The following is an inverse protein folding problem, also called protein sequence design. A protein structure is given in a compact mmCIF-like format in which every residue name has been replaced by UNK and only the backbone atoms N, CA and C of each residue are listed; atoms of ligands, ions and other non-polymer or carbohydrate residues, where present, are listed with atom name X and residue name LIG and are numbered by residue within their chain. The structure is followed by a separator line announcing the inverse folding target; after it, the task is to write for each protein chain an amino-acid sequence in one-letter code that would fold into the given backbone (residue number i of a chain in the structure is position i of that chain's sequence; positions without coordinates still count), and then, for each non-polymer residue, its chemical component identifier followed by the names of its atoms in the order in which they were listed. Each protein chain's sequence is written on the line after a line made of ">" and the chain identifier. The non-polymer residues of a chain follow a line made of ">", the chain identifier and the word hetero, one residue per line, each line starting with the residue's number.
data_IF_426872290748
#
_entry.id   IF_426872290748
#
_cell.length_a   1.000
_cell.length_b   1.000
_cell.length_c   1.000
_cell.angle_alpha   90.00
_cell.angle_beta   90.00
_cell.angle_gamma   90.00
#
_symmetry.space_group_name_H-M   'P 1'
#
loop_
_entity.id
_entity.type
_entity.pdbx_description
1 polymer ?
#
# COMPACT_ATOMS: atom_id res chain seq x y z
N UNK A 1 -19.09 1.36 -5.36
CA UNK A 1 -17.78 1.94 -4.47
C UNK A 1 -18.10 3.36 -3.67
N UNK A 2 -17.70 3.40 -2.57
CA UNK A 2 -17.93 4.69 -1.36
C UNK A 2 -18.02 4.46 -0.55
N UNK A 3 -17.93 5.32 0.42
CA UNK A 3 -17.71 5.45 1.87
C UNK A 3 -19.62 3.89 2.88
N UNK A 4 -20.13 4.43 2.05
CA UNK A 4 -21.76 3.76 2.32
C UNK A 4 -21.64 1.97 1.84
N UNK A 5 -20.54 1.56 1.22
CA UNK A 5 -20.14 0.61 0.43
C UNK A 5 -20.31 -0.70 2.23
N UNK A 6 -20.92 -1.67 2.08
CA UNK A 6 -20.50 -2.46 3.08
C UNK A 6 -19.61 -3.29 3.49
N UNK A 7 -18.28 -3.11 2.07
CA UNK A 7 -17.05 -3.51 1.91
C UNK A 7 -16.03 -2.24 2.35
N UNK A 8 -16.51 -0.92 2.65
CA UNK A 8 -15.50 0.32 2.72
C UNK A 8 -14.60 -0.03 3.72
N UNK A 9 -15.14 -0.72 4.82
CA UNK A 9 -14.08 -0.66 5.87
C UNK A 9 -13.53 -2.06 5.78
N UNK A 10 -12.88 -2.74 4.93
CA UNK A 10 -12.26 -4.08 4.39
C UNK A 10 -11.29 -3.48 4.03
N UNK A 11 -11.01 -2.45 3.28
CA UNK A 11 -9.73 -1.91 2.39
C UNK A 11 -9.67 -0.53 3.76
N UNK A 12 -8.15 0.05 3.93
CA UNK A 12 -7.21 0.63 4.08
C UNK A 12 -7.21 2.24 3.74
N UNK A 13 -8.69 2.92 3.76
CA UNK A 13 -9.17 4.29 2.66
C UNK A 13 -9.35 4.93 3.96
N UNK A 14 -8.17 6.51 3.45
CA UNK A 14 -8.45 7.49 4.23
C UNK A 14 -10.26 8.34 3.61
N UNK A 15 -11.11 7.61 4.11
CA UNK A 15 -12.66 8.08 3.69
C UNK A 15 -12.64 10.05 3.77
N UNK A 16 -11.51 10.60 4.66
CA UNK A 16 -11.74 12.07 4.48
C UNK A 16 -11.27 12.94 3.55
N UNK A 17 -11.01 12.16 2.51
CA UNK A 17 -10.89 12.51 0.82
C UNK A 17 -11.60 11.83 -0.36
N UNK A 18 -11.78 11.83 -1.18
CA UNK A 18 -12.09 11.28 -2.33
C UNK A 18 -11.04 9.49 -2.69
N UNK A 19 -11.80 8.40 -2.75
CA UNK A 19 -10.93 7.30 -3.19
C UNK A 19 -9.58 7.41 -4.30
N UNK A 20 -8.69 7.59 -4.43
CA UNK A 20 -7.80 8.06 -5.80
C UNK A 20 -7.36 6.61 -6.24
N UNK A 21 -7.35 6.75 -7.51
CA UNK A 21 -7.58 5.87 -8.62
C UNK A 21 -6.44 6.44 -9.56
N UNK A 22 -4.96 6.03 -9.60
CA UNK A 22 -4.33 6.96 -10.32
C UNK A 22 -3.47 5.86 -11.63
N UNK A 23 -4.56 5.86 -12.73
CA UNK A 23 -4.69 4.84 -13.45
C UNK A 23 -4.53 5.14 -14.58
N UNK A 24 -4.59 7.09 -14.93
CA UNK A 24 -4.97 7.23 -16.09
C UNK A 24 -3.20 7.47 -16.86
N UNK A 25 -3.19 7.22 -17.82
CA UNK A 25 -1.77 7.57 -18.11
C UNK A 25 -1.26 8.75 -18.15
N UNK A 26 -2.15 9.77 -18.41
CA UNK A 26 -1.90 11.31 -17.94
C UNK A 26 -3.06 12.09 -17.04
N UNK A 27 -3.34 13.35 -17.05
CA UNK A 27 -4.53 14.08 -16.00
C UNK A 27 -5.56 13.81 -16.92
N UNK A 28 -6.98 13.83 -16.12
CA UNK A 28 -7.74 14.08 -16.75
C UNK A 28 -8.25 14.61 -17.64
N UNK A 29 -7.82 15.96 -17.30
CA UNK A 29 -8.82 16.63 -18.64
C UNK A 29 -7.98 16.31 -20.10
N UNK A 30 -6.82 15.82 -19.78
CA UNK A 30 -6.01 15.91 -21.27
C UNK A 30 -6.52 14.10 -21.92
N UNK A 31 -6.98 13.09 -21.11
CA UNK A 31 -7.64 12.37 -21.15
C UNK A 31 -8.56 12.42 -21.88
N UNK A 32 -9.94 13.06 -21.30
CA UNK A 32 -10.62 13.97 -21.95
C UNK A 32 -10.72 14.41 -23.21
N UNK A 33 -9.90 15.16 -23.00
CA UNK A 33 -9.33 15.72 -24.54
C UNK A 33 -9.35 15.24 -25.97
N UNK A 34 -8.62 14.07 -25.41
CA UNK A 34 -7.85 13.43 -26.45
C UNK A 34 -9.26 12.04 -26.11
N UNK A 35 -10.14 12.32 -25.78
CA UNK A 35 -11.34 11.29 -26.12
C UNK A 35 -11.29 9.58 -25.62
N UNK A 36 -10.08 9.85 -24.93
CA UNK A 36 -9.92 8.50 -24.08
C UNK A 36 -11.10 8.02 -23.11
N UNK A 37 -11.86 8.93 -22.44
CA UNK A 37 -12.79 8.62 -21.50
C UNK A 37 -14.33 8.65 -22.11
N UNK A 38 -14.59 7.91 -21.35
CA UNK A 38 -16.64 7.75 -22.30
C UNK A 38 -17.45 7.63 -21.17
N UNK A 39 -18.85 7.47 -21.15
CA UNK A 39 -19.42 6.79 -20.18
C UNK A 39 -20.73 5.68 -21.02
N UNK A 40 -20.47 4.53 -20.38
CA UNK A 40 -20.48 3.33 -20.81
C UNK A 40 -21.69 2.41 -19.91
N UNK A 41 -21.96 1.04 -20.19
CA UNK A 41 -22.86 0.63 -19.36
C UNK A 41 -21.90 -0.08 -19.01
N UNK A 42 -21.44 -1.09 -17.80
CA UNK A 42 -21.08 -1.95 -17.98
C UNK A 42 -21.27 -3.72 -17.76
N UNK A 43 -20.35 -3.93 -19.11
CA UNK A 43 -20.77 -5.41 -19.86
C UNK A 43 -21.16 -6.38 -18.28
N UNK A 44 -20.73 -6.24 -17.38
CA UNK A 44 -20.92 -7.17 -16.37
C UNK A 44 -21.82 -7.44 -15.70
N UNK A 45 -22.18 -5.91 -14.85
CA UNK A 45 -23.37 -5.65 -14.04
C UNK A 45 -24.44 -4.68 -14.65
N UNK A 46 -23.80 -4.12 -16.01
CA UNK A 46 -24.88 -3.30 -16.21
C UNK A 46 -25.24 -1.85 -15.58
N UNK A 47 -24.13 -1.81 -14.65
CA UNK A 47 -24.34 0.13 -14.39
C UNK A 47 -24.02 0.44 -15.53
N UNK A 48 -24.09 2.00 -15.03
CA UNK A 48 -23.64 3.13 -15.65
C UNK A 48 -21.70 3.02 -14.97
N UNK A 49 -21.00 3.44 -16.07
CA UNK A 49 -19.97 3.77 -15.46
C UNK A 49 -18.90 4.83 -16.10
N UNK A 50 -17.50 5.61 -15.78
CA UNK A 50 -16.70 6.02 -16.54
C UNK A 50 -16.20 4.76 -17.40
N UNK A 51 -15.84 4.63 -18.35
CA UNK A 51 -15.16 3.92 -19.39
C UNK A 51 -13.79 4.49 -19.52
N UNK A 52 -12.66 3.86 -19.48
CA UNK A 52 -11.31 4.54 -19.92
C UNK A 52 -10.13 3.01 -20.62
N UNK A 53 -10.35 3.34 -21.92
CA UNK A 53 -10.42 1.78 -22.93
C UNK A 53 -11.01 0.73 -22.37
N UNK A 54 -10.49 -0.40 -21.69
CA UNK A 54 -11.23 -1.64 -21.28
C UNK A 54 -11.62 -1.27 -20.11
N UNK A 55 -11.35 -0.54 -19.61
CA UNK A 55 -11.31 -0.19 -17.69
C UNK A 55 -13.10 0.26 -17.38
N UNK A 56 -14.38 -0.06 -16.81
CA UNK A 56 -14.72 0.14 -16.44
C UNK A 56 -15.50 0.76 -14.81
N UNK A 57 -14.82 1.84 -14.84
CA UNK A 57 -15.18 2.66 -13.34
C UNK A 57 -16.59 2.76 -12.88
N UNK A 58 -16.76 2.22 -12.34
CA UNK A 58 -18.86 2.59 -11.60
C UNK A 58 -19.46 3.78 -11.08
N UNK A 59 -20.36 4.27 -11.75
CA UNK A 59 -20.64 5.86 -11.29
C UNK A 59 -21.32 5.12 -10.31
N UNK A 60 -21.40 5.97 -8.72
CA UNK A 60 -22.15 6.05 -7.83
C UNK A 60 -23.52 6.28 -8.38
N UNK A 61 -24.61 5.61 -7.29
CA UNK A 61 -26.03 5.63 -7.92
C UNK A 61 -26.52 7.22 -7.48
N UNK A 62 -26.35 7.51 -6.67
CA UNK A 62 -26.65 8.78 -6.50
C UNK A 62 -26.34 10.35 -7.81
N UNK A 63 -24.89 9.56 -7.98
CA UNK A 63 -24.96 10.44 -9.57
C UNK A 63 -25.64 10.11 -10.95
N UNK A 64 -26.40 9.18 -10.51
CA UNK A 64 -27.44 8.97 -11.92
C UNK A 64 -28.17 9.74 -12.65
N UNK A 65 -28.62 10.91 -11.61
CA UNK A 65 -29.50 11.91 -12.42
C UNK A 65 -28.73 13.04 -12.42
N UNK A 66 -27.33 13.09 -12.34
CA UNK A 66 -26.63 13.99 -13.00
C UNK A 66 -26.36 13.97 -14.61
N UNK A 67 -26.32 12.47 -14.67
CA UNK A 67 -26.56 12.30 -16.30
C UNK A 67 -27.54 12.48 -17.01
N UNK A 68 -29.08 12.79 -16.71
CA UNK A 68 -29.69 13.27 -17.00
C UNK A 68 -30.44 14.19 -17.26
N UNK A 69 -29.11 15.70 -17.45
CA UNK A 69 -29.47 16.76 -17.70
C UNK A 69 -30.28 17.30 -18.98
N UNK A 70 -29.94 16.68 -20.06
CA UNK A 70 -31.14 16.56 -20.63
C UNK A 70 -32.48 15.80 -21.11
N UNK A 71 -33.23 16.11 -20.62
CA UNK A 71 -34.47 14.38 -20.79
C UNK A 71 -35.08 14.46 -22.22
N UNK A 72 -33.54 13.85 -23.08
CA UNK A 72 -33.92 13.91 -24.69
C UNK A 72 -33.73 11.60 -24.53
N UNK A 73 -33.99 10.99 -23.79
CA UNK A 73 -33.70 9.49 -24.15
C UNK A 73 -34.27 8.99 -22.48
N UNK A 74 -35.81 8.84 -23.18
CA UNK A 74 -36.91 7.42 -22.26
C UNK A 74 -35.98 6.89 -21.29
N UNK A 75 -35.78 5.56 -22.04
CA UNK A 75 -35.15 4.65 -21.52
C UNK A 75 -33.60 5.15 -20.65
N UNK A 76 -32.87 5.99 -20.67
CA UNK A 76 -31.99 6.64 -19.71
C UNK A 76 -32.34 6.96 -18.14
N UNK A 77 -33.78 7.56 -18.80
CA UNK A 77 -34.05 8.33 -17.42
C UNK A 77 -34.79 6.67 -16.68
N UNK A 78 -35.65 6.08 -17.43
CA UNK A 78 -36.25 4.34 -16.69
C UNK A 78 -34.76 3.82 -15.85
N UNK A 79 -33.62 3.98 -16.16
CA UNK A 79 -32.27 3.63 -16.20
C UNK A 79 -31.64 4.55 -14.61
N UNK A 80 -32.09 5.63 -14.47
CA UNK A 80 -31.48 6.22 -13.79
C UNK A 80 -32.28 6.87 -12.86
N UNK A 81 -33.45 6.22 -13.01
CA UNK A 81 -34.52 5.91 -11.76
C UNK A 81 -34.57 4.75 -11.06
N UNK A 82 -34.20 3.83 -12.10
CA UNK A 82 -33.89 2.62 -11.23
C UNK A 82 -32.03 2.80 -10.32
N UNK A 83 -31.40 2.96 -11.11
CA UNK A 83 -30.30 3.75 -9.88
C UNK A 83 -30.78 4.78 -8.99
N UNK A 84 -31.62 5.47 -8.55
CA UNK A 84 -31.38 6.36 -7.47
C UNK A 84 -32.06 5.38 -6.44
N UNK A 85 -32.88 4.24 -6.79
CA UNK A 85 -33.46 3.49 -6.20
C UNK A 85 -32.33 2.20 -5.16
N UNK A 86 -31.23 2.16 -5.85
CA UNK A 86 -30.12 1.23 -5.22
C UNK A 86 -29.59 1.78 -3.58
N UNK A 87 -29.57 -0.06 -3.64
CA UNK A 87 -29.48 0.26 -1.71
C UNK A 87 -27.69 -0.45 -1.86
N UNK A 88 -27.09 -0.15 -0.79
CA UNK A 88 -25.30 -0.53 -0.36
C UNK A 88 -26.02 -1.96 -0.06
N UNK A 89 -25.18 -2.85 -0.20
CA UNK A 89 -25.38 -4.28 0.69
C UNK A 89 -26.18 -5.03 0.00
N UNK A 90 -27.06 -4.53 -1.06
CA UNK A 90 -28.33 -5.49 -1.85
C UNK A 90 -27.89 -5.92 -3.37
N UNK A 91 -26.85 -6.25 -3.25
CA UNK A 91 -26.07 -6.40 -4.84
C UNK A 91 -26.93 -7.22 -5.72
N UNK A 92 -27.99 -8.04 -5.20
CA UNK A 92 -28.89 -8.85 -5.66
C UNK A 92 -29.67 -8.16 -6.29
N UNK A 93 -30.51 -6.95 -5.44
CA UNK A 93 -31.87 -6.62 -5.65
C UNK A 93 -31.46 -5.44 -6.82
N UNK A 94 -30.43 -5.04 -6.67
CA UNK A 94 -29.76 -3.89 -7.60
C UNK A 94 -29.30 -4.96 -8.53
N UNK A 95 -29.34 -5.23 -8.94
CA UNK A 95 -29.11 -6.28 -9.80
C UNK A 95 -30.20 -6.53 -10.48
N UNK A 96 -31.22 -7.32 -9.89
CA UNK A 96 -32.65 -7.32 -10.53
C UNK A 96 -33.10 -6.27 -10.80
N UNK A 97 -33.33 -5.14 -10.50
CA UNK A 97 -33.34 -3.75 -10.77
C UNK A 97 -32.80 -3.52 -11.76
N UNK A 98 -31.85 -2.98 -12.16
CA UNK A 98 -31.26 -2.76 -13.42
C UNK A 98 -31.07 -3.50 -14.57
N UNK A 99 -31.33 -4.49 -14.86
CA UNK A 99 -31.26 -5.82 -15.30
C UNK A 99 -32.93 -5.82 -15.83
N UNK A 100 -33.93 -5.15 -15.32
CA UNK A 100 -35.38 -5.05 -15.61
C UNK A 100 -35.53 -4.01 -16.41
N UNK A 101 -34.73 -3.45 -16.08
CA UNK A 101 -34.86 -2.08 -17.32
C UNK A 101 -33.82 -2.17 -18.47
N UNK A 102 -33.27 -2.86 -18.34
CA UNK A 102 -32.04 -2.94 -19.78
C UNK A 102 -32.19 -4.57 -20.35
N UNK A 103 -33.79 -5.41 -19.72
CA UNK A 103 -34.68 -6.41 -20.31
C UNK A 103 -35.44 -5.40 -21.50
N UNK A 104 -35.88 -4.56 -21.63
CA UNK A 104 -37.03 -3.72 -22.45
C UNK A 104 -36.42 -3.26 -23.78
N UNK A 105 -37.01 -4.08 -24.58
CA UNK A 105 -36.96 -3.70 -26.20
C UNK A 105 -36.78 -2.65 -26.28
N UNK A 106 -35.03 -2.61 -27.02
CA UNK A 106 -34.49 -1.46 -27.65
C UNK A 106 -34.01 -0.26 -26.66
N UNK A 107 -33.86 -0.22 -25.21
CA UNK A 107 -33.42 0.31 -24.25
C UNK A 107 -32.11 0.29 -24.02
N UNK A 108 -31.25 -1.18 -24.63
CA UNK A 108 -30.28 -1.08 -24.65
C UNK A 108 -29.14 -0.37 -26.03
N UNK A 109 -29.92 -0.29 -26.72
CA UNK A 109 -29.46 0.69 -27.75
C UNK A 109 -29.91 1.84 -27.83
N UNK A 110 -30.59 2.72 -26.94
CA UNK A 110 -31.21 4.08 -27.02
C UNK A 110 -30.34 4.17 -25.61
N UNK A 111 -30.26 3.40 -24.33
CA UNK A 111 -29.36 4.03 -23.59
C UNK A 111 -28.03 4.26 -24.17
N UNK A 112 -27.20 2.73 -24.65
CA UNK A 112 -25.88 3.42 -25.61
C UNK A 112 -25.75 4.48 -26.41
N UNK A 113 -26.62 4.95 -27.25
CA UNK A 113 -26.86 6.12 -28.17
C UNK A 113 -26.81 7.59 -27.37
N UNK A 114 -27.43 7.40 -25.97
CA UNK A 114 -27.59 8.57 -25.12
C UNK A 114 -26.45 8.70 -24.25
N UNK A 115 -25.63 7.73 -23.97
CA UNK A 115 -24.56 7.48 -23.33
C UNK A 115 -23.22 8.04 -23.94
N UNK A 116 -23.33 7.61 -25.39
CA UNK A 116 -22.35 8.16 -26.62
C UNK A 116 -22.60 9.82 -26.70
N UNK A 117 -23.71 10.59 -26.81
CA UNK A 117 -24.17 11.44 -26.91
C UNK A 117 -23.76 12.73 -26.14
N UNK A 118 -24.09 12.23 -24.66
CA UNK A 118 -23.35 12.68 -23.76
C UNK A 118 -21.82 12.26 -23.57
N UNK A 119 -21.27 11.55 -23.87
CA UNK A 119 -19.68 11.40 -23.46
C UNK A 119 -19.45 12.57 -24.68
N UNK A 120 -19.53 13.21 -25.57
CA UNK A 120 -19.23 14.45 -26.25
C UNK A 120 -18.99 15.64 -25.85
N UNK A 121 -19.57 15.66 -24.53
CA UNK A 121 -19.79 16.54 -23.72
C UNK A 121 -18.81 16.50 -22.48
N UNK A 122 -17.98 17.55 -22.55
CA UNK A 122 -16.57 16.80 -21.89
C UNK A 122 -17.17 17.72 -20.33
N UNK A 123 -17.57 18.68 -20.65
CA UNK A 123 -18.21 19.52 -19.27
C UNK A 123 -18.96 19.09 -18.55
N UNK A 124 -19.57 17.91 -18.89
CA UNK A 124 -20.99 16.89 -18.38
C UNK A 124 -20.21 15.59 -17.69
N UNK A 125 -19.08 15.65 -18.28
CA UNK A 125 -17.76 14.19 -18.29
C UNK A 125 -17.62 14.61 -16.90
N UNK A 126 -16.78 16.13 -17.13
CA UNK A 126 -16.26 16.57 -15.82
C UNK A 126 -16.70 16.48 -14.38
N UNK A 127 -18.31 17.28 -14.52
CA UNK A 127 -19.05 17.43 -13.57
C UNK A 127 -19.83 15.38 -12.56
N UNK A 128 -20.04 14.75 -14.16
CA UNK A 128 -20.35 13.54 -13.67
C UNK A 128 -18.99 12.71 -12.84
N UNK A 129 -17.31 12.98 -13.08
CA UNK A 129 -16.13 13.01 -12.41
C UNK A 129 -16.23 13.46 -10.90
N UNK A 130 -17.01 14.62 -10.72
CA UNK A 130 -16.91 15.06 -9.58
C UNK A 130 -17.51 14.73 -8.47
N UNK A 131 -18.37 14.19 -8.99
CA UNK A 131 -19.54 13.61 -8.32
C UNK A 131 -19.61 12.45 -7.52
N UNK A 132 -18.70 11.30 -7.90
CA UNK A 132 -18.15 10.53 -7.59
C UNK A 132 -17.04 10.25 -6.37
N UNK A 133 -17.33 9.44 -5.38
CA UNK A 133 -16.38 9.40 -4.13
C UNK A 133 -15.26 8.80 -4.19
N UNK A 134 -14.82 8.67 -5.65
CA UNK A 134 -13.00 8.01 -6.42
C UNK A 134 -13.10 9.23 -7.02
N UNK A 135 -11.92 9.29 -7.44
CA UNK A 135 -11.29 10.46 -8.43
C UNK A 135 -9.90 9.49 -9.40
N UNK A 136 -10.18 9.37 -10.39
CA UNK A 136 -9.18 8.90 -11.76
C UNK A 136 -8.45 9.71 -11.66
N UNK A 137 -6.59 9.54 -11.40
CA UNK A 137 -5.72 10.17 -11.43
C UNK A 137 -4.60 10.00 -12.24
N UNK A 138 -3.54 10.39 -12.77
CA UNK A 138 -2.38 10.15 -13.09
C UNK A 138 -1.78 9.22 -12.60
N UNK A 139 -1.01 7.97 -13.50
CA UNK A 139 -0.48 7.28 -12.82
C UNK A 139 0.77 7.34 -11.80
N UNK A 140 1.24 8.80 -12.42
CA UNK A 140 2.50 9.19 -12.01
C UNK A 140 2.60 9.76 -10.81
N UNK A 141 1.49 10.61 -10.09
CA UNK A 141 1.00 11.08 -8.90
C UNK A 141 1.16 10.27 -7.72
N UNK A 142 0.76 8.94 -8.02
CA UNK A 142 0.61 7.90 -7.27
C UNK A 142 1.95 8.18 -5.52
N UNK A 143 2.94 8.26 -6.13
CA UNK A 143 3.94 8.00 -5.09
C UNK A 143 3.68 9.66 -4.17
N UNK A 144 3.27 10.63 -5.03
CA UNK A 144 2.91 12.16 -4.01
C UNK A 144 1.78 11.51 -3.20
N UNK A 145 0.59 11.52 -3.68
CA UNK A 145 -0.65 11.63 -3.13
C UNK A 145 -1.84 9.78 -3.24
N UNK A 146 -2.31 9.19 -2.34
CA UNK A 146 -2.83 8.14 -2.34
C UNK A 146 -3.67 8.18 -0.97
N UNK A 147 -5.14 8.01 -1.45
CA UNK A 147 -5.99 7.75 -0.24
C UNK A 147 -6.71 6.99 0.31
N UNK A 148 -5.26 5.78 0.15
CA UNK A 148 -5.50 4.51 0.41
C UNK A 148 -3.92 3.63 0.67
N UNK A 149 -3.87 3.20 1.32
CA UNK A 149 -2.65 1.91 1.95
C UNK A 149 -2.58 1.32 0.69
N UNK A 150 -1.25 0.60 0.15
CA UNK A 150 -0.70 0.18 -0.57
C UNK A 150 0.25 -1.00 -0.39
N UNK A 151 0.27 -2.22 -1.31
CA UNK A 151 1.28 -2.97 -1.20
C UNK A 151 2.55 -2.60 -1.74
N UNK A 152 3.57 -1.97 -1.36
CA UNK A 152 5.22 -1.42 -1.67
C UNK A 152 4.43 0.36 -2.49
N UNK A 153 5.06 0.27 -3.58
CA UNK A 153 4.87 0.97 -4.63
C UNK A 153 3.54 0.77 -5.22
N UNK A 154 2.82 -0.34 -5.45
CA UNK A 154 1.95 -0.86 -6.06
C UNK A 154 0.80 -0.18 -6.00
N UNK A 155 0.08 0.72 -6.88
CA UNK A 155 -0.99 1.33 -6.57
C UNK A 155 -2.13 0.40 -7.04
N UNK A 156 -1.61 -1.03 -7.65
CA UNK A 156 -3.13 -1.81 -8.02
C UNK A 156 -3.46 -2.45 -7.05
N UNK A 157 -2.30 -2.78 -5.93
CA UNK A 157 -2.62 -3.85 -4.86
C UNK A 157 -2.70 -2.99 -3.72
N UNK A 158 -4.20 -2.84 -3.05
CA UNK A 158 -4.57 -1.86 -1.92
C UNK A 158 -4.64 -2.84 -0.28
N UNK A 159 -3.97 -1.96 0.61
CA UNK A 159 -4.00 -2.88 1.40
C UNK A 159 -5.34 -3.48 2.61
N UNK A 160 -5.58 -4.72 2.77
CA UNK A 160 -6.81 -4.52 3.29
C UNK A 160 -6.45 -4.54 4.93
N UNK A 161 -7.73 -4.34 5.66
CA UNK A 161 -7.67 -4.19 7.54
C UNK A 161 -8.03 -5.21 8.15
N UNK A 162 -7.13 -6.47 7.81
CA UNK A 162 -7.43 -7.80 8.15
C UNK A 162 -7.37 -8.27 9.72
N UNK A 163 -6.78 -6.70 10.72
CA UNK A 163 -6.73 -6.64 11.52
C UNK A 163 -8.40 -6.74 12.65
N UNK A 164 -9.17 -6.11 11.60
CA UNK A 164 -11.05 -6.25 12.17
C UNK A 164 -11.20 -7.89 12.26
N UNK A 165 -12.27 -8.03 12.80
CA UNK A 165 -12.90 -9.17 12.88
C UNK A 165 -13.17 -9.93 11.90
N UNK A 166 -14.33 -9.29 11.09
CA UNK A 166 -15.23 -9.29 10.18
C UNK A 166 -14.39 -9.62 8.80
N UNK A 167 -13.00 -8.88 8.59
CA UNK A 167 -12.47 -8.22 7.52
C UNK A 167 -11.91 -9.85 7.21
N UNK A 168 -11.31 -10.39 8.63
CA UNK A 168 -10.22 -11.42 8.74
C UNK A 168 -11.38 -13.01 8.31
N UNK A 169 -12.72 -12.95 9.01
CA UNK A 169 -13.25 -13.81 8.59
C UNK A 169 -13.80 -13.65 7.19
N UNK A 170 -14.34 -12.87 6.53
CA UNK A 170 -14.80 -12.36 4.98
C UNK A 170 -13.97 -13.09 4.09
N UNK A 171 -12.21 -13.12 4.25
CA UNK A 171 -10.96 -13.20 3.85
C UNK A 171 -10.45 -14.38 3.82
N UNK A 172 -11.04 -15.06 4.68
CA UNK A 172 -10.22 -16.29 5.39
C UNK A 172 -10.95 -17.43 5.50
N UNK A 173 -12.57 -17.70 5.31
CA UNK A 173 -13.20 -18.34 5.18
C UNK A 173 -13.58 -19.46 4.86
N UNK A 174 -12.78 -19.71 3.24
CA UNK A 174 -12.55 -20.76 2.47
C UNK A 174 -11.42 -21.14 3.04
N UNK A 175 -10.70 -20.37 3.19
CA UNK A 175 -9.26 -20.81 3.57
C UNK A 175 -9.08 -21.91 4.45
N UNK A 176 -9.48 -21.74 6.00
CA UNK A 176 -10.28 -21.94 7.10
C UNK A 176 -10.77 -23.16 6.57
N UNK A 177 -12.23 -23.23 6.47
CA UNK A 177 -12.35 -24.10 5.48
C UNK A 177 -11.80 -25.30 4.83
N UNK A 178 -10.92 -25.44 4.16
CA UNK A 178 -10.07 -26.22 3.34
C UNK A 178 -8.91 -26.85 4.15
N UNK A 179 -9.03 -26.16 5.23
CA UNK A 179 -7.91 -26.74 6.73
C UNK A 179 -8.75 -27.54 7.52
N UNK A 180 -9.74 -27.00 7.88
CA UNK A 180 -10.89 -27.96 8.76
C UNK A 180 -11.20 -29.52 8.06
N UNK A 181 -11.08 -29.29 6.95
CA UNK A 181 -11.95 -30.37 5.68
C UNK A 181 -10.43 -31.36 5.51
N UNK A 182 -9.33 -30.95 6.23
CA UNK A 182 -7.93 -31.84 6.03
C UNK A 182 -7.59 -31.89 4.73
N UNK A 183 -8.09 -30.58 3.67
CA UNK A 183 -7.29 -30.39 2.37
C UNK A 183 -6.09 -29.81 2.27
N UNK A 184 -5.55 -29.03 3.61
CA UNK A 184 -4.35 -28.09 3.49
C UNK A 184 -3.59 -28.64 4.79
N UNK A 185 -2.67 -28.87 5.13
CA UNK A 185 -1.75 -29.49 5.69
C UNK A 185 -1.20 -28.19 6.51
N UNK A 186 -0.74 -27.13 5.84
CA UNK A 186 -0.37 -25.88 6.10
C UNK A 186 -0.64 -24.49 5.74
N UNK A 187 -0.06 -23.59 6.18
CA UNK A 187 -0.63 -22.57 5.48
C UNK A 187 0.98 -21.49 5.40
N UNK A 188 1.32 -20.85 4.31
CA UNK A 188 2.52 -19.96 3.92
C UNK A 188 2.06 -18.16 3.96
N UNK A 189 2.10 -17.60 5.04
CA UNK A 189 1.56 -16.15 5.23
C UNK A 189 2.79 -15.68 4.26
N UNK A 190 1.83 -14.87 3.33
CA UNK A 190 2.43 -13.55 2.66
C UNK A 190 2.48 -12.23 3.33
N UNK A 191 4.22 -11.91 3.63
CA UNK A 191 4.34 -10.63 3.46
C UNK A 191 3.61 -9.87 5.47
N UNK A 192 3.76 -11.06 5.77
CA UNK A 192 3.72 -10.63 7.55
C UNK A 192 3.77 -9.40 8.26
N UNK A 193 4.70 -8.89 7.37
CA UNK A 193 5.27 -7.32 8.06
C UNK A 193 4.59 -6.30 7.06
N UNK A 194 3.28 -6.50 6.35
CA UNK A 194 2.36 -5.83 5.98
C UNK A 194 1.25 -5.20 6.63
N UNK A 195 1.31 -6.16 7.75
CA UNK A 195 -0.08 -6.48 8.77
C UNK A 195 0.06 -5.48 9.84
N UNK A 196 -1.35 -4.73 10.40
CA UNK A 196 -1.11 -3.77 11.22
C UNK A 196 -1.12 -4.25 12.44
N UNK A 197 -1.04 -5.56 12.47
CA UNK A 197 -1.04 -6.26 14.24
C UNK A 197 -0.86 -7.85 13.96
N UNK A 198 0.64 -8.37 13.17
CA UNK A 198 0.95 -9.67 12.85
C UNK A 198 0.22 -10.48 14.14
N UNK A 199 0.91 -9.99 15.43
CA UNK A 199 0.51 -11.70 16.67
C UNK A 199 -0.74 -11.25 16.51
N UNK A 200 -1.40 -10.01 16.41
CA UNK A 200 -3.08 -10.57 16.54
C UNK A 200 -3.85 -11.36 15.44
N UNK A 201 -3.03 -11.17 14.48
CA UNK A 201 -3.56 -11.82 13.09
C UNK A 201 -3.07 -13.51 13.56
N UNK A 202 -1.95 -13.30 13.42
CA UNK A 202 -1.44 -14.94 13.96
C UNK A 202 -1.50 -16.14 14.65
N UNK A 203 -2.29 -15.33 15.85
CA UNK A 203 -3.18 -15.97 17.27
C UNK A 203 -4.83 -16.29 16.54
N UNK A 204 -5.31 -15.61 15.80
CA UNK A 204 -6.44 -15.56 15.11
C UNK A 204 -6.46 -16.39 14.22
N UNK A 205 -5.30 -16.73 13.76
CA UNK A 205 -5.35 -17.36 12.40
C UNK A 205 -5.67 -19.00 13.51
N UNK A 206 -4.30 -19.38 14.24
CA UNK A 206 -3.71 -20.27 14.68
C UNK A 206 -5.36 -20.79 15.59
N UNK A 207 -6.09 -19.99 16.26
CA UNK A 207 -7.18 -20.51 16.68
C UNK A 207 -8.47 -20.84 15.90
N UNK A 208 -8.51 -20.48 14.58
CA UNK A 208 -9.43 -20.96 13.24
C UNK A 208 -9.14 -22.05 13.27
N UNK A 209 -7.88 -22.60 12.73
CA UNK A 209 -6.82 -23.59 12.12
C UNK A 209 -6.87 -24.97 13.14
N UNK A 210 -6.71 -24.70 14.13
CA UNK A 210 -5.91 -25.58 15.27
C UNK A 210 -4.49 -25.40 15.27
N UNK A 211 -4.32 -26.50 16.46
CA UNK A 211 -2.91 -26.63 16.43
C UNK A 211 -1.74 -27.16 15.39
N UNK A 212 -2.58 -28.67 14.55
CA UNK A 212 -1.80 -28.95 13.86
C UNK A 212 -1.36 -28.39 12.08
N UNK A 213 -2.06 -28.31 11.39
CA UNK A 213 -1.81 -27.36 10.50
C UNK A 213 -0.32 -26.41 10.92
N UNK A 214 0.86 -26.70 9.72
CA UNK A 214 2.11 -25.86 10.17
C UNK A 214 1.44 -24.60 9.66
N UNK A 215 2.06 -23.49 10.22
CA UNK A 215 2.27 -21.82 9.68
C UNK A 215 3.66 -21.60 9.49
N UNK A 216 3.83 -21.24 8.65
CA UNK A 216 5.23 -20.76 8.18
C UNK A 216 4.69 -19.22 7.58
N UNK A 217 5.54 -17.77 7.82
CA UNK A 217 5.99 -16.84 7.62
C UNK A 217 6.45 -16.18 6.73
N UNK A 218 6.33 -15.36 5.58
CA UNK A 218 7.46 -14.52 4.72
C UNK A 218 7.79 -13.47 5.64
N UNK A 219 8.82 -13.47 6.33
CA UNK A 219 9.40 -12.51 7.04
C UNK A 219 10.89 -12.70 6.85
N UNK A 220 11.53 -11.28 6.32
CA UNK A 220 12.96 -11.09 6.52
C UNK A 220 13.58 -10.70 7.88
N UNK A 221 14.16 -11.35 7.86
CA UNK A 221 15.51 -11.32 9.06
C UNK A 221 16.44 -10.38 8.86
N UNK A 222 17.25 -9.67 9.43
CA UNK A 222 18.40 -9.14 9.43
C UNK A 222 19.50 -10.09 10.41
N UNK A 223 20.63 -9.96 10.05
CA UNK A 223 21.75 -11.18 10.66
C UNK A 223 21.53 -11.54 12.09
N UNK A 224 21.30 -10.47 12.36
CA UNK A 224 21.11 -10.46 14.61
C UNK A 224 19.75 -10.02 14.93
N UNK A 225 18.47 -10.17 13.90
CA UNK A 225 17.27 -10.08 14.26
C UNK A 225 16.68 -11.45 14.45
N UNK A 226 16.64 -11.45 15.97
CA UNK A 226 15.49 -12.97 16.47
C UNK A 226 14.57 -12.60 16.26
N UNK A 227 13.92 -13.86 15.50
CA UNK A 227 12.61 -14.02 15.54
C UNK A 227 11.71 -13.93 16.58
N UNK A 228 10.60 -13.14 16.48
CA UNK A 228 9.67 -13.26 17.57
C UNK A 228 8.99 -14.42 18.16
N UNK A 229 9.53 -14.68 19.32
CA UNK A 229 9.40 -15.85 20.37
C UNK A 229 7.67 -16.28 20.50
N UNK A 230 6.96 -15.01 20.29
CA UNK A 230 5.44 -15.02 21.29
C UNK A 230 4.41 -15.40 19.61
N UNK A 231 5.40 -15.77 18.51
CA UNK A 231 4.30 -16.11 17.31
C UNK A 231 4.02 -17.17 17.24
N UNK A 232 2.54 -18.14 16.77
CA UNK A 232 2.17 -19.29 17.05
C UNK A 232 2.46 -19.86 15.41
N UNK A 233 3.94 -19.62 15.11
CA UNK A 233 3.82 -20.05 14.03
C UNK A 233 5.62 -21.09 13.88
N UNK A 234 5.33 -21.99 12.94
CA UNK A 234 7.15 -23.28 12.91
C UNK A 234 7.93 -22.17 12.33
N UNK A 235 8.11 -21.02 12.16
CA UNK A 235 9.33 -20.23 11.23
C UNK A 235 9.03 -18.90 10.46
N UNK A 236 9.74 -18.65 9.43
CA UNK A 236 10.26 -18.35 7.88
C UNK A 236 10.11 -18.77 7.14
N UNK A 237 10.00 -18.61 5.74
CA UNK A 237 10.32 -19.22 4.57
C UNK A 237 11.65 -19.25 4.28
N UNK A 238 12.73 -19.17 5.14
CA UNK A 238 13.94 -19.94 5.31
C UNK A 238 15.06 -18.37 4.94
N UNK A 239 14.94 -17.15 4.39
CA UNK A 239 15.54 -16.33 3.70
C UNK A 239 16.90 -16.13 4.56
N UNK A 240 16.81 -16.36 5.84
CA UNK A 240 17.92 -16.35 6.95
C UNK A 240 18.88 -17.81 6.16
N UNK A 241 18.44 -18.96 5.97
CA UNK A 241 19.26 -19.94 5.67
C UNK A 241 19.92 -19.82 4.52
N UNK A 242 19.39 -18.80 3.20
CA UNK A 242 19.77 -19.08 2.12
C UNK A 242 20.74 -17.76 2.56
N UNK A 243 20.87 -16.90 3.52
CA UNK A 243 21.95 -15.97 3.61
C UNK A 243 23.31 -16.78 4.54
N UNK A 244 22.85 -17.83 5.26
CA UNK A 244 23.64 -18.41 5.82
C UNK A 244 24.69 -19.41 4.74
N UNK A 245 23.94 -19.66 4.09
CA UNK A 245 24.42 -21.01 2.77
C UNK A 245 25.59 -19.73 2.16
N UNK A 246 25.30 -19.11 2.06
CA UNK A 246 25.60 -18.22 0.95
C UNK A 246 27.08 -17.62 0.97
N UNK A 247 26.92 -17.31 3.09
CA UNK A 247 28.93 -17.13 3.22
C UNK A 247 29.61 -18.08 3.41
N UNK A 248 28.89 -19.54 3.45
CA UNK A 248 29.62 -20.74 3.64
C UNK A 248 29.88 -20.87 2.47
N UNK A 249 29.78 -20.74 1.27
CA UNK A 249 30.23 -20.67 -0.22
C UNK A 249 30.73 -19.95 -0.96
N UNK A 250 31.12 -18.37 -0.47
CA UNK A 250 31.85 -17.45 -0.39
C UNK A 250 33.11 -17.63 -0.18
N UNK A 251 34.44 -17.89 -1.29
CA UNK A 251 35.44 -17.34 -0.93
C UNK A 251 36.09 -15.84 -0.20
N UNK A 252 36.71 -15.95 0.96
CA UNK A 252 36.37 -14.55 1.35
C UNK A 252 37.47 -13.82 0.52
N UNK A 253 38.74 -14.20 0.21
CA UNK A 253 39.91 -13.65 -0.54
C UNK A 253 39.06 -12.83 -1.50
N UNK A 254 38.79 -14.13 -2.34
CA UNK A 254 37.84 -13.69 -3.71
C UNK A 254 36.86 -12.44 -3.44
N UNK A 255 36.49 -12.78 -2.38
CA UNK A 255 35.38 -11.29 -2.21
C UNK A 255 35.84 -9.91 -2.33
N UNK A 256 37.22 -10.36 -1.24
CA UNK A 256 38.45 -8.64 -1.07
C UNK A 256 38.56 -8.26 -2.33
N UNK A 257 39.39 -9.25 -3.22
CA UNK A 257 39.85 -8.68 -4.65
C UNK A 257 38.64 -8.57 -5.34
N UNK A 258 37.13 -8.80 -5.76
CA UNK A 258 36.31 -8.41 -6.42
C UNK A 258 35.90 -7.04 -5.65
N UNK A 259 35.97 -6.87 -3.99
CA UNK A 259 35.43 -5.22 -3.98
C UNK A 259 36.53 -4.44 -3.99
N UNK A 260 37.87 -4.94 -4.09
CA UNK A 260 38.78 -3.52 -4.79
C UNK A 260 38.91 -3.01 -6.14
N UNK A 261 38.83 -4.44 -6.47
CA UNK A 261 38.90 -4.10 -8.63
C UNK A 261 37.18 -3.43 -8.50
N UNK A 262 36.13 -3.66 -8.29
CA UNK A 262 35.49 -2.77 -7.84
C UNK A 262 34.63 -1.52 -7.86
N UNK A 263 35.67 -0.93 -6.45
CA UNK A 263 36.21 0.40 -6.35
C UNK A 263 36.81 1.37 -6.62
N UNK A 264 37.89 0.05 -7.92
CA UNK A 264 38.85 1.14 -8.77
C UNK A 264 38.37 1.36 -9.57
N UNK A 265 37.19 1.16 -10.40
CA UNK A 265 35.85 0.98 -11.06
C UNK A 265 34.92 1.81 -11.11
N UNK A 266 34.75 2.22 -9.71
CA UNK A 266 33.67 3.10 -9.31
C UNK A 266 34.77 4.99 -9.77
N UNK A 267 33.70 6.19 -10.13
CA UNK A 267 34.15 6.99 -10.12
C UNK A 267 34.62 8.05 -9.00
N UNK A 268 35.34 8.79 -9.35
CA UNK A 268 35.81 9.38 -8.01
C UNK A 268 34.57 10.20 -7.36
N UNK A 269 34.12 10.41 -7.70
CA UNK A 269 32.47 11.17 -6.83
C UNK A 269 31.60 10.18 -6.73
N UNK A 270 31.86 9.03 -6.65
CA UNK A 270 31.07 7.66 -6.22
C UNK A 270 31.63 6.23 -5.16
N UNK A 271 32.82 6.81 -4.30
CA UNK A 271 33.16 6.06 -3.41
C UNK A 271 32.97 5.59 -2.38
N UNK A 272 30.99 5.84 -1.91
CA UNK A 272 30.24 5.86 -0.83
C UNK A 272 30.51 4.55 -0.70
N UNK A 273 30.57 4.15 0.95
CA UNK A 273 30.27 2.97 1.31
C UNK A 273 29.08 2.24 0.83
N UNK A 274 28.82 1.15 1.25
CA UNK A 274 27.71 0.01 1.22
C UNK A 274 26.36 0.93 2.44
N UNK A 275 26.66 1.18 3.22
CA UNK A 275 25.99 1.77 4.43
C UNK A 275 25.47 2.85 4.04
N UNK A 276 26.32 3.97 3.34
CA UNK A 276 25.43 5.47 2.87
C UNK A 276 24.69 4.98 1.51
N UNK A 277 25.48 4.70 0.99
CA UNK A 277 24.48 4.07 -0.49
C UNK A 277 23.09 3.55 -0.20
N UNK A 278 22.72 2.86 0.54
CA UNK A 278 21.77 2.12 1.61
C UNK A 278 20.72 3.28 1.78
N UNK A 279 21.24 4.06 3.02
CA UNK A 279 20.66 5.15 3.27
C UNK A 279 20.49 6.21 2.65
N UNK A 280 21.21 6.69 1.41
CA UNK A 280 20.86 7.57 0.20
C UNK A 280 19.60 6.57 -0.06
N UNK A 281 19.67 5.38 -0.68
CA UNK A 281 18.49 4.32 -1.69
C UNK A 281 17.49 4.77 -0.52
N UNK A 282 17.17 4.67 0.73
CA UNK A 282 16.36 4.47 1.18
C UNK A 282 15.58 5.93 1.63
N UNK A 283 16.35 6.89 1.29
CA UNK A 283 15.89 8.63 1.55
C UNK A 283 14.87 8.71 0.33
N UNK A 284 15.58 8.50 -0.97
CA UNK A 284 15.05 8.20 -1.95
C UNK A 284 13.27 7.73 -2.69
N UNK A 285 13.50 6.75 -1.70
CA UNK A 285 12.65 5.96 -1.70
C UNK A 285 11.28 6.92 -0.90
N UNK A 286 11.78 7.23 -0.02
CA UNK A 286 10.83 8.25 0.93
C UNK A 286 10.09 9.60 0.53
N UNK A 287 11.19 9.77 -0.57
CA UNK A 287 11.24 11.22 -0.97
C UNK A 287 10.19 11.37 -2.26
N UNK A 288 10.25 10.41 -2.81
CA UNK A 288 10.37 9.56 -4.23
C UNK A 288 8.90 8.70 -4.42
N UNK A 289 8.76 7.69 -3.75
CA UNK A 289 8.31 7.13 -3.68
C UNK A 289 7.17 6.46 -2.79
N UNK A 290 7.46 7.07 -1.58
CA UNK A 290 6.59 7.05 -0.65
C UNK A 290 6.11 8.41 0.48
N UNK A 291 6.12 9.82 -0.60
CA UNK A 291 6.25 10.67 0.02
C UNK A 291 4.71 11.23 0.54
N UNK A 292 3.31 10.47 -0.21
CA UNK A 292 2.29 10.82 0.26
C UNK A 292 1.87 10.22 1.99
N UNK A 293 2.54 8.58 1.79
CA UNK A 293 2.54 7.80 3.30
C UNK A 293 3.40 8.54 4.25
N UNK A 294 4.49 9.15 3.67
CA UNK A 294 5.31 10.20 5.07
C UNK A 294 4.44 11.22 5.97
N UNK A 295 3.58 11.74 4.19
CA UNK A 295 2.88 12.99 4.80
C UNK A 295 1.85 12.76 5.60
N UNK A 296 1.07 11.45 5.36
CA UNK A 296 -0.08 10.56 5.91
C UNK A 296 0.21 10.47 7.37
N UNK A 297 1.69 9.91 7.69
CA UNK A 297 2.14 9.50 9.16
C UNK A 297 2.31 10.92 9.66
N UNK A 298 2.93 11.79 8.98
CA UNK A 298 3.39 13.15 9.74
C UNK A 298 1.76 13.73 9.93
N UNK A 299 1.12 13.99 9.45
CA UNK A 299 -0.26 14.44 9.50
C UNK A 299 -1.22 13.39 10.97
N UNK A 300 -1.21 11.86 10.92
CA UNK A 300 -1.21 11.62 12.06
C UNK A 300 -0.35 11.68 13.42
N UNK A 301 0.99 11.85 13.75
CA UNK A 301 1.56 12.68 14.28
C UNK A 301 1.40 13.50 14.80
N UNK A 302 1.16 14.58 13.99
CA UNK A 302 0.80 15.86 14.37
C UNK A 302 -1.01 15.80 14.84
N UNK A 303 -1.17 15.20 14.87
CA UNK A 303 -2.74 15.32 15.25
C UNK A 303 -2.77 14.62 17.01
N UNK A 304 -1.29 13.39 17.54
CA UNK A 304 -1.41 13.32 18.51
C UNK A 304 -0.45 14.23 19.02
N UNK A 305 0.52 14.74 18.59
CA UNK A 305 0.87 16.48 19.06
C UNK A 305 0.13 17.38 20.25
N UNK A 306 -0.66 17.64 18.35
CA UNK A 306 -1.86 18.40 19.31
C UNK A 306 -2.95 18.17 20.57
N UNK A 307 -2.96 17.09 20.46
CA UNK A 307 -3.91 16.75 22.04
C UNK A 307 -2.86 16.32 22.98
N UNK A 308 -1.79 16.36 22.68
CA UNK A 308 -0.59 16.60 23.94
C UNK A 308 -0.12 17.79 24.49
N UNK A 309 -0.82 18.99 23.41
CA UNK A 309 -0.46 20.43 23.61
C UNK A 309 1.03 20.65 22.94
N UNK A 310 1.27 19.65 22.34
CA UNK A 310 2.70 20.14 21.71
C UNK A 310 2.81 20.44 20.20
N UNK A 311 3.50 21.95 20.23
CA UNK A 311 3.38 22.31 18.89
C UNK A 311 4.73 21.85 18.04
N UNK A 312 4.38 21.56 16.74
CA UNK A 312 5.37 20.85 15.65
C UNK A 312 5.27 20.85 14.25
N UNK A 313 5.86 21.67 13.73
CA UNK A 313 5.74 21.91 12.03
C UNK A 313 5.30 20.89 11.53
N UNK A 314 4.93 20.85 10.71
CA UNK A 314 4.08 19.34 9.53
C UNK A 314 5.77 18.97 9.02
N UNK A 315 6.63 19.92 8.09
CA UNK A 315 7.68 19.61 7.44
C UNK A 315 8.81 18.35 8.26
N UNK A 316 8.82 19.37 9.26
CA UNK A 316 9.75 19.08 10.73
C UNK A 316 9.60 17.49 11.06
N UNK A 317 7.86 17.17 11.61
CA UNK A 317 7.42 15.95 11.54
C UNK A 317 8.27 14.52 10.57
N UNK A 318 7.72 15.44 9.69
CA UNK A 318 7.86 14.56 8.13
C UNK A 318 9.55 14.56 8.22
N UNK A 319 10.19 15.52 8.16
CA UNK A 319 11.77 15.11 8.21
C UNK A 319 12.19 14.34 9.21
N UNK A 320 11.70 14.53 10.51
CA UNK A 320 12.05 13.25 11.68
C UNK A 320 11.43 11.87 11.57
N UNK A 321 10.31 11.71 10.88
CA UNK A 321 9.86 10.11 10.47
C UNK A 321 10.65 9.90 9.44
N UNK A 322 11.27 10.24 8.49
CA UNK A 322 12.11 9.99 7.60
C UNK A 322 13.55 9.93 7.83
N UNK A 323 13.93 10.16 9.01
CA UNK A 323 15.24 10.02 9.42
C UNK A 323 15.32 8.90 10.40
N UNK A 324 14.55 8.88 10.93
CA UNK A 324 14.01 7.65 11.75
C UNK A 324 13.80 6.06 11.06
N UNK A 325 12.90 6.38 10.05
CA UNK A 325 13.03 5.16 9.23
C UNK A 325 14.16 5.00 8.42
N UNK A 326 14.63 5.77 7.70
CA UNK A 326 16.17 5.84 7.29
C UNK A 326 17.34 4.92 8.37
N UNK A 327 17.24 5.38 9.24
CA UNK A 327 17.98 4.92 10.55
C UNK A 327 17.62 3.20 10.96
N UNK A 328 16.71 3.14 10.71
CA UNK A 328 16.28 1.63 10.92
C UNK A 328 16.93 0.80 10.41
N UNK A 329 17.30 -0.40 11.49
CA UNK A 329 18.58 -1.80 11.00
C UNK A 329 17.70 -3.06 10.34
N UNK A 330 16.19 -2.72 11.17
CA UNK A 330 15.70 -3.80 10.92
C UNK A 330 14.53 -3.73 9.82
N UNK A 331 13.46 -4.71 9.62
CA UNK A 331 12.16 -4.19 8.75
C UNK A 331 11.35 -3.77 9.55
N UNK A 332 10.94 -4.01 10.08
CA UNK A 332 10.14 -2.96 11.06
C UNK A 332 9.92 -3.47 12.34
N UNK A 333 9.18 -2.54 13.70
CA UNK A 333 9.18 -2.90 14.95
C UNK A 333 7.66 -3.39 14.78
N UNK A 334 7.20 -4.02 16.11
CA UNK A 334 6.00 -4.87 16.14
C UNK A 334 5.01 -4.22 17.19
N UNK A 335 5.44 -3.06 17.85
CA UNK A 335 4.46 -2.13 18.26
C UNK A 335 3.54 -2.29 18.50
N UNK A 336 2.52 -2.08 19.28
CA UNK A 336 0.92 -1.90 19.24
C UNK A 336 0.28 -0.59 19.73
N UNK A 337 -0.42 -0.35 19.87
CA UNK A 337 -1.28 0.66 21.07
C UNK A 337 -0.99 0.40 22.46
N UNK A 338 -0.69 -0.53 22.45
CA UNK A 338 -1.28 -1.30 24.23
C UNK A 338 0.17 -1.74 24.51
N UNK A 339 1.23 -2.17 23.71
CA UNK A 339 2.84 -3.16 23.70
C UNK A 339 3.50 -2.70 22.81
N UNK A 340 4.39 -2.51 23.99
CA UNK A 340 5.92 -2.00 22.92
C UNK A 340 6.53 -3.38 23.54
N UNK A 341 7.12 -4.25 22.71
CA UNK A 341 8.17 -5.25 22.84
C UNK A 341 9.68 -4.49 23.73
N UNK A 342 10.33 -4.95 24.68
CA UNK A 342 11.64 -4.31 24.81
C UNK A 342 12.62 -4.20 24.19
N UNK A 343 12.96 -5.38 23.71
CA UNK A 343 13.60 -5.35 22.22
C UNK A 343 13.39 -4.25 21.25
N UNK A 344 12.12 -3.73 21.66
CA UNK A 344 11.64 -2.99 19.83
C UNK A 344 12.01 -1.65 20.99
N UNK A 345 12.31 -1.23 22.42
CA UNK A 345 11.99 -0.30 22.75
C UNK A 345 13.79 0.28 22.84
N UNK A 346 14.60 -1.12 22.94
CA UNK A 346 15.89 -0.55 23.18
C UNK A 346 16.07 -0.11 21.40
N UNK A 347 15.66 -1.06 20.51
CA UNK A 347 15.79 -0.64 19.28
C UNK A 347 15.73 0.89 18.87
N UNK A 348 14.88 1.59 19.44
CA UNK A 348 14.10 2.58 18.63
C UNK A 348 14.88 3.46 19.10
N UNK A 349 15.49 3.73 20.19
CA UNK A 349 15.99 4.49 21.32
C UNK A 349 17.40 4.76 20.83
N UNK A 350 18.09 3.25 20.32
CA UNK A 350 19.19 3.32 19.22
C UNK A 350 19.24 4.11 18.04
N UNK A 351 18.31 3.83 17.56
CA UNK A 351 17.45 4.50 16.06
C UNK A 351 17.82 6.16 16.21
N UNK A 352 16.99 6.20 17.10
CA UNK A 352 16.71 7.63 17.75
C UNK A 352 18.18 8.44 17.48
N UNK A 353 19.17 7.98 18.45
CA UNK A 353 20.37 8.19 18.59
C UNK A 353 21.45 8.66 17.32
N UNK A 354 21.25 7.49 16.48
CA UNK A 354 21.60 7.47 15.27
C UNK A 354 20.91 8.46 14.05
N UNK A 355 19.64 8.75 14.39
CA UNK A 355 19.03 9.50 13.39
C UNK A 355 19.27 10.96 13.92
N UNK A 356 19.85 11.51 15.47
CA UNK A 356 20.03 12.66 15.66
C UNK A 356 21.63 12.95 15.26
N UNK A 357 22.50 11.83 14.80
CA UNK A 357 23.70 12.24 14.54
C UNK A 357 23.94 12.37 13.57
N UNK A 358 22.77 11.65 12.32
CA UNK A 358 22.81 12.02 11.08
C UNK A 358 22.16 13.57 11.02
N UNK A 359 21.46 13.69 11.42
CA UNK A 359 20.89 15.09 11.17
C UNK A 359 21.57 16.43 12.03
N UNK A 360 22.46 16.39 12.52
CA UNK A 360 23.35 17.57 13.16
C UNK A 360 24.40 17.74 11.87
N UNK A 361 24.40 16.69 10.58
CA UNK A 361 25.15 17.55 9.63
C UNK A 361 24.37 18.09 8.88
N UNK A 362 22.76 17.79 8.80
CA UNK A 362 22.04 18.43 7.83
C UNK A 362 20.69 19.53 8.86
N UNK A 363 20.98 20.78 8.65
CA UNK A 363 20.57 21.73 9.39
C UNK A 363 19.08 21.49 9.69
N UNK A 364 18.00 20.63 10.05
CA UNK A 364 16.30 20.73 10.42
C UNK A 364 15.57 19.68 10.63
N UNK A 365 16.25 19.05 11.65
CA UNK A 365 15.27 18.27 13.44
C UNK A 365 15.54 19.03 14.09
N UNK A 366 14.74 19.62 15.19
CA UNK A 366 15.40 19.95 16.57
C UNK A 366 15.34 18.88 17.00
N UNK A 367 16.13 18.53 17.95
CA UNK A 367 16.63 17.05 19.14
C UNK A 367 14.73 17.29 19.95
N UNK A 368 14.51 18.39 19.91
CA UNK A 368 12.57 18.18 20.76
C UNK A 368 11.50 17.79 20.07
N UNK A 369 11.46 17.20 18.63
CA UNK A 369 11.01 16.64 18.35
C UNK A 369 10.82 15.55 17.93
N UNK A 370 11.74 15.03 18.00
CA UNK A 370 12.20 13.62 18.03
C UNK A 370 11.40 12.59 18.94
N UNK A 371 11.37 13.57 20.04
CA UNK A 371 10.69 12.38 20.99
C UNK A 371 9.11 11.98 21.07
N UNK A 372 8.20 13.35 20.56
CA UNK A 372 7.17 13.08 20.61
C UNK A 372 6.53 12.28 18.87
N UNK A 373 7.32 13.06 17.99
CA UNK A 373 7.65 12.18 16.65
C UNK A 373 7.61 10.94 17.15
N UNK A 374 8.58 10.30 17.91
CA UNK A 374 9.03 8.47 18.32
C UNK A 374 7.73 7.74 18.94
N UNK A 375 6.99 8.69 19.87
CA UNK A 375 6.17 8.02 20.28
C UNK A 375 4.87 7.88 19.75
N UNK A 376 4.38 8.94 18.15
CA UNK A 376 3.50 9.11 17.39
C UNK A 376 3.83 8.18 16.51
N UNK A 377 5.06 7.90 15.79
CA UNK A 377 5.48 7.13 14.68
C UNK A 377 5.49 5.50 15.07
N UNK A 378 6.20 5.31 16.74
CA UNK A 378 5.89 3.98 17.11
C UNK A 378 4.35 3.09 17.48
N UNK A 379 3.18 3.99 17.38
CA UNK A 379 1.82 4.03 17.16
C UNK A 379 1.81 3.79 16.04
N UNK A 380 2.41 4.68 14.80
CA UNK A 380 1.68 4.93 13.74
C UNK A 380 2.34 4.05 12.58
N UNK A 381 4.03 3.81 12.40
CA UNK A 381 4.34 2.77 11.54
C UNK A 381 4.05 1.93 11.18
N UNK A 382 3.94 0.59 12.36
CA UNK A 382 3.06 -0.45 12.31
C UNK A 382 2.03 -0.89 11.07
N UNK A 383 1.80 0.74 10.85
CA UNK A 383 0.22 0.46 9.75
C UNK A 383 0.60 0.97 8.35
N UNK A 384 1.81 2.03 7.92
CA UNK A 384 1.26 2.40 7.49
C UNK A 384 2.59 2.95 5.99
N UNK A 385 3.92 2.49 6.41
CA UNK A 385 4.61 2.35 5.32
C UNK A 385 5.49 1.28 5.50
N UNK A 386 5.77 0.46 4.82
CA UNK A 386 6.52 -0.63 4.80
C UNK A 386 8.30 -0.37 4.77
N UNK A 387 9.18 -0.59 5.77
CA UNK A 387 10.31 -0.36 5.43
C UNK A 387 10.84 -0.32 4.28
N UNK A 388 11.58 1.09 3.72
CA UNK A 388 12.45 0.27 2.31
C UNK A 388 13.18 -0.90 2.66
N UNK A 389 13.63 -1.03 3.40
CA UNK A 389 14.54 -2.61 3.68
C UNK A 389 13.76 -3.93 3.12
N UNK A 390 15.14 -4.56 2.48
CA UNK A 390 15.02 -5.60 1.34
C UNK A 390 14.21 -5.89 0.61
N UNK A 391 13.06 -5.35 0.31
CA UNK A 391 11.57 -6.55 -0.09
C UNK A 391 11.66 -6.12 -1.08
N UNK A 392 11.29 -4.51 -2.06
CA UNK A 392 10.74 -4.05 -3.14
C UNK A 392 11.45 -3.42 -4.19
N UNK A 393 12.00 -2.12 -3.32
CA UNK A 393 12.73 -0.94 -4.45
C UNK A 393 14.00 -0.52 -3.64
N UNK A 394 14.65 -0.79 -2.32
CA UNK A 394 15.88 -0.59 -2.18
C UNK A 394 16.95 -1.80 -1.80
N UNK A 395 16.47 -3.01 -1.89
CA UNK A 395 17.01 -4.06 -2.35
C UNK A 395 16.99 -3.98 -4.17
N UNK A 396 15.87 -3.51 -4.77
CA UNK A 396 15.88 -3.68 -5.93
C UNK A 396 16.97 -2.61 -6.80
N UNK A 397 17.29 -1.40 -5.68
CA UNK A 397 17.31 -0.26 -6.60
C UNK A 397 19.30 0.02 -5.98
N UNK A 398 19.50 -0.48 -4.74
CA UNK A 398 21.03 -0.46 -4.46
C UNK A 398 21.42 -2.25 -5.33
N UNK A 399 20.55 -3.20 -4.85
CA UNK A 399 20.96 -4.57 -5.48
C UNK A 399 21.00 -4.40 -7.13
N UNK A 400 20.02 -3.52 -7.47
CA UNK A 400 20.26 -3.74 -9.42
C UNK A 400 21.44 -2.98 -9.59
N UNK A 401 21.52 -1.72 -8.69
CA UNK A 401 23.28 -0.74 -8.95
C UNK A 401 24.73 -2.21 -8.92
N UNK A 402 23.90 -2.65 -8.28
CA UNK A 402 25.23 -3.58 -7.80
C UNK A 402 24.93 -5.08 -9.08
N UNK A 403 24.04 -5.91 -8.61
CA UNK A 403 23.82 -6.88 -9.75
C UNK A 403 23.86 -6.60 -11.24
N UNK A 404 23.34 -5.28 -11.65
CA UNK A 404 24.07 -4.90 -13.26
C UNK A 404 24.96 -4.83 -13.89
N UNK A 405 25.84 -5.25 -12.65
CA UNK A 405 27.34 -5.78 -12.71
C UNK A 405 28.01 -6.67 -12.26
N UNK A 406 26.87 -7.49 -11.72
CA UNK A 406 27.72 -9.09 -11.16
C UNK A 406 26.44 -10.27 -11.32
N UNK A 407 26.38 -10.92 -12.36
CA UNK A 407 26.14 -12.28 -11.92
C UNK A 407 26.45 -12.90 -11.02
N UNK A 408 25.17 -13.59 -9.94
CA UNK A 408 25.08 -13.99 -8.97
C UNK A 408 26.03 -13.22 -7.38
N UNK A 409 25.69 -14.00 -6.48
CA UNK A 409 24.19 -14.22 -6.32
C UNK A 409 23.67 -13.03 -4.52
N UNK A 410 23.18 -11.72 -5.21
CA UNK A 410 22.94 -11.15 -3.85
C UNK A 410 21.02 -11.86 -3.94
N UNK A 411 21.14 -12.49 -2.62
CA UNK A 411 19.52 -13.13 -2.30
C UNK A 411 18.97 -11.95 -1.35
N UNK A 412 17.15 -11.75 -1.48
CA UNK A 412 16.04 -10.91 -0.75
C UNK A 412 17.00 -11.81 0.73
N UNK A 413 16.91 -10.93 1.49
CA UNK A 413 17.42 -10.66 3.17
C UNK A 413 18.94 -10.93 3.41
N UNK A 414 19.85 -10.86 2.20
CA UNK A 414 21.15 -10.59 2.74
C UNK A 414 21.74 -9.50 2.41
N UNK A 415 22.51 -8.77 3.76
CA UNK A 415 22.93 -7.76 3.98
C UNK A 415 24.22 -7.84 3.96
N UNK A 416 24.92 -7.21 3.01
CA UNK A 416 26.39 -7.68 2.22
C UNK A 416 27.63 -7.28 3.85
N UNK A 417 28.37 -8.14 3.97
CA UNK A 417 29.28 -7.68 4.50
C UNK A 417 29.67 -6.13 4.76
N UNK A 418 30.10 -5.50 5.11
CA UNK A 418 31.43 -4.41 5.75
C UNK A 418 32.23 -5.51 6.05
N UNK A 419 32.99 -5.59 5.26
CA UNK A 419 34.45 -5.95 6.42
C UNK A 419 34.89 -5.31 7.66
#
# INVERSE_FOLDING_TARGET
>A
MGADSPYARHFDIDWSERLTLPFLGSGFDAELANGAISLALDPRDGVLALRYHETFYPLHPHSYLQVLADVRWPALADLCTAGAGLQPGDEAENRRRLSGVLATPGHREAIAEGLEAISRDAARLHAIHDAQPWRLADWKTAGRHLSYRRFFEIAGLVGMRVEAVGVFEDTHHLIIELVREGILDGLRIDHVDGLADPLGYLRRLRDAVGPAPSIITEKILERKEPFPTDWPVQGTTGYEFIGALADVLVDEWGQKRLQQAFTALKPPDRQNSYSEERRSAKRQMLMENFAGEVAGVARLARAIADADGLEFDRGALAGAIRSLIIALPVYRTYTTATVVPEGDRILVQGVRKDAIEAAEGTNSVPRSILWPAFWSTIRILPKQVPAPNSGGASSNSAARSWQRRWKTPFSIGKTPSSP
#
